data_IF_345298863837
#
_entry.id   IF_345298863837
#
_cell.length_a   1.000
_cell.length_b   1.000
_cell.length_c   1.000
_cell.angle_alpha   90.00
_cell.angle_beta   90.00
_cell.angle_gamma   90.00
#
_symmetry.space_group_name_H-M   'P 1'
#
loop_
_entity.id
_entity.type
_entity.pdbx_description
1 polymer ?
#
# COMPACT_ATOMS: atom_id res chain seq x y z
N UNK A 1 20.44 21.47 10.19
CA UNK A 1 19.62 21.38 9.76
C UNK A 1 18.89 20.83 9.36
N UNK A 2 19.19 20.21 9.49
CA UNK A 2 18.63 19.44 9.57
C UNK A 2 18.06 19.16 9.29
N UNK A 3 17.87 18.69 9.01
CA UNK A 3 16.84 18.26 8.73
C UNK A 3 16.11 17.97 9.09
N UNK A 4 16.12 17.67 8.87
CA UNK A 4 15.45 17.74 9.35
C UNK A 4 14.04 17.31 9.16
N UNK A 5 13.76 17.55 8.70
CA UNK A 5 12.14 17.28 8.12
C UNK A 5 12.03 15.82 7.33
N UNK A 6 13.00 14.85 8.01
CA UNK A 6 13.08 13.51 7.84
C UNK A 6 11.78 13.05 8.50
N UNK A 7 10.78 12.52 8.12
CA UNK A 7 9.27 11.59 8.86
C UNK A 7 10.29 10.29 9.05
N UNK A 8 10.18 9.81 10.34
CA UNK A 8 10.57 8.69 11.15
C UNK A 8 9.93 7.48 11.34
N UNK A 9 8.95 7.76 11.68
CA UNK A 9 8.06 7.24 12.09
C UNK A 9 6.31 7.25 11.22
N UNK A 10 4.93 6.36 11.85
CA UNK A 10 3.95 6.53 11.59
C UNK A 10 3.11 7.98 11.99
N UNK A 11 4.06 8.17 13.46
CA UNK A 11 2.98 8.88 13.84
C UNK A 11 3.48 10.39 13.67
N UNK A 12 4.38 10.38 12.94
CA UNK A 12 4.77 11.96 12.54
C UNK A 12 4.19 12.68 11.05
N UNK A 13 2.76 11.56 10.43
CA UNK A 13 2.05 11.94 9.95
C UNK A 13 0.50 12.61 9.90
N UNK A 14 0.27 13.18 9.31
CA UNK A 14 -1.00 13.77 10.17
C UNK A 14 -2.19 13.02 9.81
N UNK A 15 -2.04 12.76 8.44
CA UNK A 15 -2.99 11.69 7.82
C UNK A 15 -2.63 10.34 7.61
N UNK A 16 -3.35 8.97 8.25
CA UNK A 16 -2.68 7.89 8.31
C UNK A 16 -3.75 6.87 7.40
N UNK A 17 -4.58 7.67 6.53
CA UNK A 17 -5.51 6.94 5.87
C UNK A 17 -4.56 5.89 4.84
N UNK A 18 -5.02 4.73 5.00
CA UNK A 18 -4.42 3.44 4.46
C UNK A 18 -5.33 2.32 3.53
N UNK A 19 -4.84 2.37 2.03
CA UNK A 19 -6.25 0.82 1.82
C UNK A 19 -4.88 0.03 1.80
N UNK A 20 -5.91 -1.01 1.78
CA UNK A 20 -4.69 -2.41 1.90
C UNK A 20 -5.42 -3.03 0.44
N UNK A 21 -5.46 -3.70 -0.47
CA UNK A 21 -6.51 -4.27 -1.47
C UNK A 21 -5.52 -5.79 -1.34
N UNK A 22 -6.40 -6.70 -0.83
CA UNK A 22 -5.64 -8.39 -1.47
C UNK A 22 -7.10 -8.84 -1.11
N UNK A 23 -6.91 -9.94 -2.05
CA UNK A 23 -7.85 -10.79 -2.56
C UNK A 23 -7.77 -12.47 -1.12
N UNK A 24 -6.86 -12.30 -0.25
CA UNK A 24 -6.52 -13.06 1.00
C UNK A 24 -7.05 -13.19 2.14
N UNK A 25 -8.42 -13.09 2.20
CA UNK A 25 -8.88 -12.63 3.24
C UNK A 25 -8.17 -12.58 4.52
N UNK A 26 -8.07 -13.83 5.05
CA UNK A 26 -6.89 -14.07 6.61
C UNK A 26 -5.69 -12.80 6.88
N UNK A 27 -4.75 -12.85 5.53
CA UNK A 27 -3.56 -11.98 5.32
C UNK A 27 -4.23 -10.90 5.76
N UNK A 28 -5.30 -10.27 4.89
CA UNK A 28 -5.87 -8.61 4.50
C UNK A 28 -6.12 -8.18 6.07
N UNK A 29 -7.19 -8.78 6.78
CA UNK A 29 -7.20 -8.95 8.22
C UNK A 29 -6.34 -8.46 9.24
N UNK A 30 -5.72 -9.72 8.96
CA UNK A 30 -4.49 -9.42 10.07
C UNK A 30 -3.51 -8.33 9.95
N UNK A 31 -3.22 -8.34 8.46
CA UNK A 31 -2.12 -7.02 8.18
C UNK A 31 -2.94 -5.53 8.56
N UNK A 32 -4.48 -5.66 8.81
CA UNK A 32 -5.15 -4.30 8.82
C UNK A 32 -5.40 -4.21 10.42
N UNK A 33 -5.46 -5.21 10.81
CA UNK A 33 -5.33 -5.18 12.14
C UNK A 33 -4.18 -4.86 13.06
N UNK A 34 -3.15 -5.38 12.68
CA UNK A 34 -1.80 -4.35 12.73
C UNK A 34 -1.74 -3.24 12.57
N UNK A 35 -1.80 -3.02 11.20
CA UNK A 35 -1.77 -1.38 11.18
C UNK A 35 -3.00 -0.12 11.86
N UNK A 36 -3.83 -0.98 11.71
CA UNK A 36 -4.80 -0.05 13.09
C UNK A 36 -4.26 0.12 14.36
N UNK A 37 -3.69 -0.99 14.49
CA UNK A 37 -2.83 -0.83 16.51
C UNK A 37 -1.48 0.55 15.99
N UNK A 38 -1.18 0.27 14.67
CA UNK A 38 0.21 1.93 14.55
C UNK A 38 -0.65 2.70 14.33
N UNK A 39 -1.87 3.33 14.19
CA UNK A 39 -2.44 4.42 14.45
C UNK A 39 -3.38 4.92 12.80
N UNK A 40 -2.95 3.92 11.77
CA UNK A 40 -3.75 4.24 10.47
C UNK A 40 -4.91 4.13 10.60
N UNK A 41 -5.74 4.42 9.39
CA UNK A 41 -7.09 4.56 9.38
C UNK A 41 -7.61 3.57 8.34
N UNK A 42 -8.04 2.29 8.31
CA UNK A 42 -7.26 1.07 7.28
C UNK A 42 -8.76 1.45 6.93
N UNK A 43 -8.50 1.01 5.25
CA UNK A 43 -9.73 0.58 4.41
C UNK A 43 -9.35 -0.85 3.80
N UNK A 44 -10.36 -1.50 3.26
CA UNK A 44 -9.88 -2.84 2.84
C UNK A 44 -10.46 -3.34 1.77
N UNK A 45 -10.10 -3.89 0.71
CA UNK A 45 -10.62 -4.17 -0.80
C UNK A 45 -10.22 -4.96 -0.89
N UNK A 46 -10.68 -6.15 -1.52
CA UNK A 46 -10.82 -7.78 -2.04
C UNK A 46 -10.67 -7.41 -3.17
N UNK A 47 -10.46 -6.57 -4.37
CA UNK A 47 -10.59 -6.78 -5.67
C UNK A 47 -10.09 -5.50 -6.18
N UNK A 48 -9.66 -5.86 -7.47
CA UNK A 48 -9.17 -4.22 -8.37
C UNK A 48 -10.49 -3.26 -8.21
N UNK A 49 -11.60 -3.83 -8.78
CA UNK A 49 -12.86 -2.96 -8.61
C UNK A 49 -12.86 -2.46 -7.03
N UNK A 50 -13.10 -2.83 -6.45
CA UNK A 50 -13.41 -2.61 -4.78
C UNK A 50 -12.14 -1.71 -4.71
N UNK A 51 -11.07 -2.03 -5.19
CA UNK A 51 -9.65 -1.10 -5.01
C UNK A 51 -9.97 0.22 -5.30
N UNK A 52 -10.04 0.14 -6.21
CA UNK A 52 -10.95 1.40 -7.66
C UNK A 52 -12.05 2.14 -6.63
N UNK A 53 -12.68 1.45 -6.54
CA UNK A 53 -13.84 2.23 -5.92
C UNK A 53 -13.18 3.03 -4.58
N UNK A 54 -12.64 2.50 -3.26
CA UNK A 54 -12.07 3.03 -2.39
C UNK A 54 -11.11 4.19 -2.77
N UNK A 55 -10.23 3.96 -3.43
CA UNK A 55 -9.57 5.33 -3.35
C UNK A 55 -10.19 6.13 -3.86
N UNK A 56 -11.52 6.27 -5.14
CA UNK A 56 -12.31 7.61 -5.21
C UNK A 56 -12.95 8.32 -3.92
N UNK A 57 -13.23 7.10 -2.79
CA UNK A 57 -13.86 7.65 -1.94
C UNK A 57 -12.96 8.06 -0.52
N UNK A 58 -11.79 7.10 -0.06
CA UNK A 58 -10.86 7.98 1.11
C UNK A 58 -9.48 8.23 0.23
N UNK A 59 -9.31 8.61 -0.80
CA UNK A 59 -7.98 9.37 -1.31
C UNK A 59 -6.66 8.66 -0.37
N UNK A 60 -6.71 7.42 -0.33
CA UNK A 60 -5.48 7.16 0.72
C UNK A 60 -4.12 7.81 0.63
N UNK A 61 -3.31 8.13 1.67
CA UNK A 61 -1.98 8.61 1.69
C UNK A 61 -0.82 7.31 1.73
N UNK A 62 -1.22 6.24 2.63
CA UNK A 62 -0.47 4.99 2.23
C UNK A 62 -1.42 3.69 1.50
N UNK A 63 -0.30 3.12 0.87
CA UNK A 63 -1.23 1.94 0.18
C UNK A 63 -0.16 0.42 0.34
N UNK A 64 -1.31 -0.42 0.12
CA UNK A 64 -0.80 -1.39 0.23
C UNK A 64 -1.46 -2.39 -0.98
N UNK A 65 -0.57 -2.84 -1.89
CA UNK A 65 -1.62 -3.66 -2.95
C UNK A 65 -1.16 -5.17 -3.32
N UNK A 66 -1.95 -5.85 -3.50
CA UNK A 66 -1.22 -7.29 -3.70
C UNK A 66 -1.44 -7.18 -5.43
N UNK A 67 0.05 -7.40 -5.79
CA UNK A 67 0.19 -7.77 -7.46
C UNK A 67 -0.78 -8.07 -8.24
N UNK A 68 -1.57 -9.54 -7.58
CA UNK A 68 -2.64 -10.78 -8.30
C UNK A 68 -3.16 -10.81 -7.55
N UNK A 69 -4.67 -9.96 -8.40
CA UNK A 69 -6.33 -10.37 -7.42
C UNK A 69 -7.03 -10.82 -8.61
N UNK A 70 -8.09 -11.69 -7.93
CA UNK A 70 -8.72 -12.36 -8.93
C UNK A 70 -9.91 -11.62 -9.88
N UNK A 71 -9.54 -10.60 -10.19
CA UNK A 71 -10.61 -9.79 -11.03
C UNK A 71 -9.40 -8.89 -12.06
N UNK A 72 -7.71 -9.01 -11.63
CA UNK A 72 -7.00 -8.26 -12.49
C UNK A 72 -5.81 -8.20 -11.48
N UNK A 73 -5.21 -6.93 -12.16
CA UNK A 73 -3.52 -6.93 -11.79
C UNK A 73 -3.91 -5.74 -11.02
N UNK A 74 -3.14 -5.28 -9.34
CA UNK A 74 -3.09 -4.96 -8.80
C UNK A 74 -2.33 -3.17 -9.55
N UNK A 75 -1.93 -2.94 -10.30
CA UNK A 75 -1.43 -2.06 -11.38
C UNK A 75 -2.12 -1.32 -11.61
N UNK A 76 -3.62 -1.61 -11.68
CA UNK A 76 -4.23 -1.20 -11.77
C UNK A 76 -5.07 0.10 -10.81
N UNK A 77 -4.81 -0.69 -9.39
CA UNK A 77 -5.32 0.35 -8.40
C UNK A 77 -4.24 1.12 -7.75
N UNK A 78 -2.93 0.94 -8.19
CA UNK A 78 -1.60 1.48 -8.11
C UNK A 78 -1.97 3.06 -9.29
N UNK A 79 -2.21 2.63 -10.44
CA UNK A 79 -2.36 4.00 -11.37
C UNK A 79 -3.36 4.76 -10.59
N UNK A 80 -4.40 4.14 -9.89
CA UNK A 80 -5.65 5.23 -9.75
C UNK A 80 -5.57 6.07 -8.34
N UNK A 81 -4.47 5.51 -7.35
CA UNK A 81 -3.96 5.99 -6.75
C UNK A 81 -3.07 7.40 -6.76
N UNK A 82 -2.19 7.02 -7.72
CA UNK A 82 -1.12 8.24 -7.94
C UNK A 82 -2.40 9.25 -8.80
N UNK A 83 -3.00 8.75 -9.41
CA UNK A 83 -4.08 9.96 -10.19
C UNK A 83 -4.70 10.53 -9.02
N UNK A 84 -5.11 9.84 -7.70
CA UNK A 84 -5.93 10.53 -6.92
C UNK A 84 -4.92 11.25 -5.87
N UNK A 85 -3.85 11.20 -5.84
CA UNK A 85 -2.95 11.18 -4.92
C UNK A 85 -1.44 11.32 -5.02
N UNK A 86 -0.68 11.63 -6.17
CA UNK A 86 0.62 11.41 -6.38
C UNK A 86 1.71 11.27 -5.13
N UNK A 87 1.29 12.00 -4.42
CA UNK A 87 2.20 11.76 -3.19
C UNK A 87 1.75 10.31 -2.00
N UNK A 88 0.94 9.43 -2.76
CA UNK A 88 0.79 8.65 -2.16
C UNK A 88 1.68 7.61 -1.47
N UNK A 89 2.05 6.75 -0.97
CA UNK A 89 3.10 5.98 -0.25
C UNK A 89 2.74 4.39 -0.60
N UNK A 90 2.92 3.97 -1.59
CA UNK A 90 2.37 2.42 -2.25
C UNK A 90 3.14 1.56 -2.00
N UNK A 91 2.98 0.37 -1.56
CA UNK A 91 4.04 -0.65 -1.43
C UNK A 91 3.17 -2.04 -2.11
N UNK A 92 4.02 -2.37 -3.05
CA UNK A 92 3.26 -3.51 -3.75
C UNK A 92 3.88 -4.56 -3.22
N UNK A 93 2.82 -5.61 -3.14
CA UNK A 93 2.80 -7.18 -2.25
C UNK A 93 2.87 -8.38 -3.76
N UNK A 94 3.92 -9.13 -3.73
CA UNK A 94 4.59 -9.84 -4.84
C UNK A 94 4.44 -11.26 -3.90
N UNK A 95 3.43 -12.09 -4.71
CA UNK A 95 3.79 -13.70 -4.50
C UNK A 95 5.21 -14.34 -5.29
N UNK A 96 5.58 -15.15 -5.16
CA UNK A 96 6.52 -16.04 -5.71
C UNK A 96 6.88 -15.75 -7.11
N UNK A 97 8.05 -15.13 -7.28
CA UNK A 97 8.44 -15.15 -8.88
C UNK A 97 7.89 -13.89 -10.01
N UNK A 98 7.05 -12.76 -9.13
CA UNK A 98 6.86 -11.63 -10.27
C UNK A 98 7.52 -10.50 -9.74
N UNK A 99 8.89 -10.75 -9.96
CA UNK A 99 9.88 -9.34 -10.02
C UNK A 99 9.71 -8.87 -11.13
N UNK A 100 9.50 -8.55 -12.31
CA UNK A 100 9.20 -8.27 -13.57
C UNK A 100 8.11 -7.24 -13.31
N UNK A 101 6.91 -7.60 -12.87
CA UNK A 101 5.80 -7.40 -12.53
C UNK A 101 5.86 -5.66 -11.69
N UNK A 102 6.30 -6.31 -10.52
CA UNK A 102 7.03 -5.55 -9.25
C UNK A 102 7.76 -4.27 -9.57
N UNK A 103 8.65 -3.94 -10.57
CA UNK A 103 9.23 -3.18 -11.20
C UNK A 103 9.16 -2.40 -11.90
N UNK A 104 8.01 -3.05 -13.12
CA UNK A 104 6.76 -1.90 -13.79
C UNK A 104 5.66 -1.34 -12.54
N UNK A 105 5.39 -2.03 -11.57
CA UNK A 105 4.66 -1.03 -10.01
C UNK A 105 5.27 0.05 -10.06
N UNK A 106 6.78 -0.01 -9.79
CA UNK A 106 7.65 0.86 -8.85
C UNK A 106 7.85 2.19 -10.02
N UNK A 107 7.64 2.15 -11.29
CA UNK A 107 7.57 2.66 -12.53
C UNK A 107 6.18 3.49 -12.72
N UNK A 108 5.16 2.97 -12.24
CA UNK A 108 4.22 3.44 -12.28
C UNK A 108 3.29 4.65 -10.82
N UNK A 109 4.42 4.32 -9.96
CA UNK A 109 3.79 4.95 -8.67
C UNK A 109 4.59 4.50 -7.22
N UNK A 110 4.70 3.15 -7.24
CA UNK A 110 5.25 2.48 -5.71
C UNK A 110 6.32 2.85 -5.62
N UNK A 111 6.31 3.28 -4.65
CA UNK A 111 7.58 3.49 -3.63
C UNK A 111 8.72 1.75 -3.55
N UNK A 112 8.05 1.05 -3.66
CA UNK A 112 8.65 -0.71 -3.58
C UNK A 112 7.56 -1.82 -3.78
N UNK A 113 8.51 -3.14 -3.40
CA UNK A 113 7.81 -4.10 -3.01
C UNK A 113 8.09 -4.85 -1.81
N UNK A 114 7.37 -5.88 -1.41
CA UNK A 114 7.91 -6.78 -0.61
C UNK A 114 6.84 -8.02 -1.69
N UNK A 115 7.93 -8.79 -0.43
CA UNK A 115 7.38 -10.22 -1.05
C UNK A 115 6.47 -10.73 0.24
N UNK A 116 5.05 -11.10 -0.19
CA UNK A 116 4.33 -12.01 1.20
C UNK A 116 5.09 -13.18 1.30
N UNK A 117 4.76 -13.53 2.84
CA UNK A 117 3.59 -12.38 3.99
C UNK A 117 5.10 -11.89 4.00
N UNK A 118 4.56 -10.14 4.42
CA UNK A 118 5.16 -9.24 4.87
C UNK A 118 4.10 -8.81 6.20
N UNK A 119 4.69 -8.58 6.95
CA UNK A 119 4.43 -7.85 8.17
C UNK A 119 4.03 -6.62 8.57
N UNK A 120 3.19 -5.91 9.66
CA UNK A 120 3.12 -4.12 9.33
C UNK A 120 4.65 -3.77 9.89
N UNK A 121 5.38 -4.03 10.45
CA UNK A 121 7.14 -3.91 10.38
C UNK A 121 7.25 -3.44 9.37
N UNK A 122 7.98 -4.61 8.47
CA UNK A 122 8.08 -4.79 7.01
C UNK A 122 7.35 -3.28 6.16
N UNK A 123 6.62 -3.70 6.31
CA UNK A 123 5.33 -2.33 5.64
C UNK A 123 6.15 -0.92 6.08
N UNK A 124 5.73 -0.93 7.44
CA UNK A 124 5.70 0.49 7.79
C UNK A 124 7.47 1.21 7.15
N UNK A 125 8.18 0.51 7.57
CA UNK A 125 9.91 0.42 7.10
C UNK A 125 9.87 0.79 5.48
N UNK A 126 9.22 0.08 5.03
CA UNK A 126 9.34 -0.15 3.24
C UNK A 126 8.64 1.84 3.26
N UNK A 127 7.66 1.65 4.00
CA UNK A 127 7.19 3.12 3.48
C UNK A 127 7.75 4.44 3.68
N UNK A 128 8.95 4.39 4.81
CA UNK A 128 9.54 5.56 5.54
C UNK A 128 10.89 5.11 5.00
N UNK A 129 11.18 4.36 4.10
CA UNK A 129 13.01 4.02 3.49
C UNK A 129 12.80 5.31 2.26
N UNK A 130 14.33 6.05 2.39
CA UNK A 130 14.43 6.59 1.13
C UNK A 130 14.84 6.18 0.00
#
# INVERSE_FOLDING_TARGET
>A
MKNETTLQNLSDFNNKSLLIVDDDSPFRERLSRAMDKKGCQVSQAESVKKGIEAVKVNKPVFAVVDLRLADGNGLEVVKEIQISNSSSRIIMLTGYGNIPTAVAAIKEGAIDYLAKPADADDVEKAWLAD
#
